data_IF_190844714127
#
_entry.id   IF_190844714127
#
_cell.length_a   1.000
_cell.length_b   1.000
_cell.length_c   1.000
_cell.angle_alpha   90.00
_cell.angle_beta   90.00
_cell.angle_gamma   90.00
#
_symmetry.space_group_name_H-M   'P 1'
#
loop_
_entity.id
_entity.type
_entity.pdbx_description
1 polymer ?
#
# COMPACT_ATOMS: atom_id res chain seq x y z
N UNK A 1 18.81 -15.22 16.12
CA UNK A 1 18.38 -14.69 15.05
C UNK A 1 17.32 -13.83 14.30
N UNK A 2 17.45 -13.09 13.97
CA UNK A 2 16.03 -12.08 14.17
C UNK A 2 15.54 -12.24 12.72
N UNK A 3 13.81 -12.75 13.64
CA UNK A 3 13.05 -12.88 12.89
C UNK A 3 12.76 -12.42 11.21
N UNK A 4 13.27 -12.64 10.33
CA UNK A 4 12.56 -12.13 9.08
C UNK A 4 11.79 -11.76 8.68
N UNK A 5 10.62 -12.16 9.23
CA UNK A 5 9.10 -12.36 9.09
C UNK A 5 8.90 -10.85 10.10
N UNK A 6 9.16 -10.19 11.06
CA UNK A 6 9.44 -8.91 11.93
C UNK A 6 9.65 -8.39 10.76
N UNK A 7 11.06 -7.99 9.75
CA UNK A 7 11.05 -6.75 8.61
C UNK A 7 10.00 -6.11 8.17
N UNK A 8 10.12 -5.04 8.83
CA UNK A 8 9.42 -3.64 8.12
C UNK A 8 9.97 -3.33 7.33
N UNK A 9 9.44 -2.40 5.51
CA UNK A 9 9.74 -1.84 4.82
C UNK A 9 8.74 -0.85 4.93
N UNK A 10 9.55 0.50 4.67
CA UNK A 10 9.31 1.47 4.17
C UNK A 10 8.85 1.80 2.65
N UNK A 11 6.99 2.10 2.51
CA UNK A 11 6.91 2.66 0.91
C UNK A 11 6.01 3.86 0.70
N UNK A 12 6.52 4.82 -0.59
CA UNK A 12 5.60 5.83 -0.69
C UNK A 12 4.28 5.27 -1.44
N UNK A 13 3.53 5.45 -0.20
CA UNK A 13 1.99 5.38 -0.61
C UNK A 13 1.58 7.21 -1.30
N UNK A 14 1.03 7.11 -2.77
CA UNK A 14 0.14 7.62 -2.99
C UNK A 14 -1.27 7.05 -3.27
N UNK A 15 -2.04 7.97 -2.74
CA UNK A 15 -3.63 7.45 -2.54
C UNK A 15 -3.96 8.60 -3.67
N UNK A 16 -5.00 7.92 -4.17
CA UNK A 16 -5.62 8.61 -5.55
C UNK A 16 -6.67 9.62 -5.30
N UNK A 17 -6.43 11.01 -5.44
CA UNK A 17 -7.58 11.97 -4.72
C UNK A 17 -6.52 12.86 -3.62
N UNK A 18 -5.65 12.26 -3.10
CA UNK A 18 -4.59 12.87 -1.82
C UNK A 18 -3.70 13.66 -2.33
N UNK A 19 -3.24 15.08 -2.03
CA UNK A 19 -2.10 15.46 -2.33
C UNK A 19 -0.39 14.87 -1.45
N UNK A 20 -0.81 14.59 -0.44
CA UNK A 20 -0.26 13.65 0.63
C UNK A 20 0.67 12.86 0.26
N UNK A 21 2.04 12.54 -0.12
CA UNK A 21 2.64 11.38 -0.36
C UNK A 21 3.16 10.71 1.55
N UNK A 22 2.63 9.68 1.88
CA UNK A 22 3.13 9.08 2.91
C UNK A 22 3.70 7.79 2.96
N UNK A 23 4.63 8.17 4.01
CA UNK A 23 5.87 6.85 4.32
C UNK A 23 5.31 6.04 4.83
N UNK A 24 4.91 4.77 4.64
CA UNK A 24 3.84 3.65 5.59
C UNK A 24 5.41 2.53 5.94
N UNK A 25 5.24 2.17 6.61
CA UNK A 25 5.91 0.96 7.21
C UNK A 25 5.17 -0.27 6.84
N UNK A 26 5.12 -1.22 5.65
CA UNK A 26 4.62 -2.48 5.82
C UNK A 26 5.57 -3.51 6.24
N UNK A 27 5.08 -4.65 6.44
CA UNK A 27 5.54 -5.65 6.64
C UNK A 27 5.65 -6.70 5.22
N UNK A 28 6.72 -7.72 4.72
CA UNK A 28 6.38 -8.30 3.90
C UNK A 28 5.25 -9.37 3.71
N UNK A 29 5.09 -9.68 4.65
CA UNK A 29 3.33 -10.85 4.58
C UNK A 29 2.24 -9.67 4.41
N UNK A 30 1.91 -8.79 4.58
CA UNK A 30 1.26 -7.43 4.25
C UNK A 30 0.01 -7.91 3.12
N UNK A 31 -0.82 -7.84 2.62
CA UNK A 31 -1.13 -8.14 1.42
C UNK A 31 -1.62 -7.10 0.90
N UNK A 32 -2.15 -6.65 -0.29
CA UNK A 32 -2.41 -5.50 -0.85
C UNK A 32 -3.72 -5.19 -0.11
N UNK A 33 -4.72 -5.97 -0.09
CA UNK A 33 -5.86 -5.37 0.82
C UNK A 33 -5.58 -4.56 1.99
N UNK A 34 -4.82 -5.23 3.02
CA UNK A 34 -4.46 -4.81 4.30
C UNK A 34 -3.74 -3.29 3.94
N UNK A 35 -2.47 -3.47 3.24
CA UNK A 35 -1.74 -2.08 2.77
C UNK A 35 -2.93 -0.91 2.49
N UNK A 36 -3.92 -1.15 1.27
CA UNK A 36 -4.96 -0.51 0.60
C UNK A 36 -5.57 -0.31 2.13
N UNK A 37 -6.14 -0.86 3.08
CA UNK A 37 -7.11 -0.33 3.82
C UNK A 37 -6.23 0.61 5.23
N UNK A 38 -4.89 0.34 5.23
CA UNK A 38 -3.70 1.19 5.80
C UNK A 38 -3.58 2.22 5.48
N UNK A 39 -3.54 2.59 3.97
CA UNK A 39 -2.86 3.49 3.57
C UNK A 39 -4.71 4.22 3.17
N UNK A 40 -5.79 3.96 3.48
CA UNK A 40 -6.91 4.60 3.28
C UNK A 40 -7.04 5.43 4.93
N UNK A 41 -6.49 4.70 5.85
CA UNK A 41 -6.84 5.46 7.12
C UNK A 41 -5.89 5.95 7.54
N UNK A 42 -4.87 5.84 6.60
CA UNK A 42 -3.65 7.48 7.26
C UNK A 42 -4.44 8.47 5.95
N UNK A 43 -4.71 8.41 4.93
CA UNK A 43 -5.60 9.31 3.97
C UNK A 43 -6.79 9.74 4.97
N UNK A 44 -7.94 9.21 5.82
CA UNK A 44 -9.01 9.27 6.14
C UNK A 44 -9.44 11.15 6.60
N UNK A 45 -8.40 11.61 7.06
CA UNK A 45 -8.31 13.05 7.63
C UNK A 45 -8.25 14.05 6.61
N UNK A 46 -7.93 13.76 4.97
CA UNK A 46 -7.88 14.67 4.07
C UNK A 46 -8.70 14.09 3.07
N UNK A 47 -9.23 12.88 2.79
CA UNK A 47 -10.36 12.48 1.88
C UNK A 47 -11.23 11.40 2.32
N UNK A 48 -12.50 11.82 1.91
CA UNK A 48 -13.74 10.43 1.67
C UNK A 48 -13.14 9.30 1.22
N UNK A 49 -13.21 8.19 2.45
CA UNK A 49 -12.92 7.13 2.00
C UNK A 49 -14.08 6.07 0.81
N UNK A 50 -15.08 6.61 0.97
CA UNK A 50 -16.52 5.95 0.38
C UNK A 50 -16.06 5.02 -1.00
N UNK A 51 -15.05 5.75 -1.07
CA UNK A 51 -15.18 5.02 -2.86
C UNK A 51 -14.22 3.55 -2.77
N UNK A 52 -14.15 2.42 -3.32
CA UNK A 52 -13.58 1.28 -3.60
C UNK A 52 -12.45 1.85 -3.98
N UNK A 53 -11.54 0.87 -3.51
CA UNK A 53 -9.68 1.13 -4.05
C UNK A 53 -9.18 -0.18 -4.29
N UNK A 54 -8.03 -0.03 -5.15
CA UNK A 54 -7.21 -1.28 -5.08
C UNK A 54 -5.81 -0.54 -5.20
N UNK A 55 -4.96 -1.69 -5.42
CA UNK A 55 -3.22 -1.18 -5.49
C UNK A 55 -2.78 -1.32 -6.53
N UNK A 56 -2.10 -0.71 -7.07
CA UNK A 56 -1.07 -0.82 -8.14
C UNK A 56 0.50 -0.62 -7.78
N UNK A 57 1.37 -1.08 -8.63
CA UNK A 57 2.38 -0.98 -8.70
C UNK A 57 3.22 -1.01 -10.17
N UNK A 58 3.88 -0.54 -10.03
CA UNK A 58 4.82 0.03 -11.82
C UNK A 58 3.70 -0.41 -12.80
N UNK A 59 2.60 0.74 -12.55
CA UNK A 59 1.39 0.57 -13.67
C UNK A 59 0.35 -0.59 -13.53
N UNK A 60 0.82 -2.02 -12.81
CA UNK A 60 -0.34 -3.12 -12.57
C UNK A 60 -0.83 -3.14 -11.61
N UNK A 61 -2.29 -3.52 -11.94
CA UNK A 61 -3.12 -3.41 -10.63
C UNK A 61 -2.96 -4.94 -9.52
N UNK A 62 -2.80 -5.13 -8.84
CA UNK A 62 -2.20 -6.35 -7.47
C UNK A 62 -3.41 -7.12 -7.38
N UNK A 63 -3.51 -8.30 -6.95
CA UNK A 63 -4.59 -9.13 -6.43
C UNK A 63 -4.69 -8.27 -5.03
N UNK A 64 -5.51 -8.40 -4.18
CA UNK A 64 -5.56 -7.96 -2.89
C UNK A 64 -5.03 -9.08 -1.98
N UNK A 65 -4.81 -10.42 -2.47
CA UNK A 65 -4.05 -11.32 -1.59
C UNK A 65 -2.43 -11.39 -2.11
N UNK A 66 -2.41 -10.77 -3.26
CA UNK A 66 -0.71 -11.07 -3.21
C UNK A 66 -0.38 -10.00 -1.76
N UNK A 67 0.89 -10.43 -1.36
CA UNK A 67 1.91 -10.02 -0.15
C UNK A 67 2.70 -9.11 -1.10
N UNK A 68 3.05 -7.94 0.06
CA UNK A 68 4.69 -7.31 -0.36
C UNK A 68 5.23 -8.06 -1.14
N UNK A 69 5.68 -9.53 -0.69
CA UNK A 69 6.67 -10.19 -0.79
C UNK A 69 6.89 -10.82 -1.82
N UNK A 70 5.30 -11.22 -2.35
CA UNK A 70 5.01 -11.71 -3.97
C UNK A 70 5.01 -11.12 -4.46
N UNK A 71 4.73 -9.38 -4.79
CA UNK A 71 4.26 -8.39 -5.61
C UNK A 71 5.92 -7.77 -5.96
N UNK A 72 7.13 -8.36 -5.94
CA UNK A 72 8.53 -8.02 -5.43
C UNK A 72 8.69 -6.52 -5.05
N UNK A 73 8.36 -5.80 -4.09
CA UNK A 73 7.95 -4.81 -3.88
C UNK A 73 9.23 -4.80 -3.13
N UNK A 74 10.41 -3.59 -3.10
CA UNK A 74 10.89 -3.21 -2.56
C UNK A 74 11.24 -1.73 -1.70
N UNK A 75 12.22 -1.80 -0.64
CA UNK A 75 12.12 -0.67 0.75
C UNK A 75 12.47 0.65 -0.70
N UNK A 76 11.46 1.52 -0.51
CA UNK A 76 11.07 2.99 -0.38
C UNK A 76 10.42 2.39 -1.92
N UNK A 77 9.83 1.77 -2.56
CA UNK A 77 9.34 1.35 -3.81
C UNK A 77 7.47 2.63 -3.71
N UNK A 78 7.34 3.08 -4.81
CA UNK A 78 6.17 3.73 -5.25
C UNK A 78 5.06 2.95 -5.08
N UNK A 79 3.63 2.89 -4.43
CA UNK A 79 2.75 2.31 -4.23
C UNK A 79 1.73 3.15 -4.47
N UNK A 80 0.69 3.15 -5.57
CA UNK A 80 -0.53 3.93 -5.64
C UNK A 80 -1.30 3.05 -5.79
N UNK A 81 -2.64 3.97 -4.39
CA UNK A 81 -3.81 3.38 -4.47
C UNK A 81 -4.57 4.18 -5.23
N UNK A 82 -5.66 3.31 -6.25
CA UNK A 82 -6.40 4.32 -7.13
C UNK A 82 -7.88 4.18 -6.38
N UNK A 83 -8.43 4.31 -7.37
CA UNK A 83 -10.48 4.26 -7.10
C UNK A 83 -10.44 3.06 -8.25
N UNK A 84 -11.52 2.03 -7.94
CA UNK A 84 -12.11 1.55 -9.02
C UNK A 84 -13.57 3.14 -9.63
N UNK A 85 -13.06 2.18 -11.25
CA UNK A 85 -13.89 3.42 -11.84
C UNK A 85 -15.38 2.95 -12.03
#
# INVERSE_FOLDING_TARGET
MADKDAEVIPLYIIVEGDTVVTLLLARWKLTMAELCERALRSASVRLNPAQRYFVVVDGKPLSPETTVRDAGIAPLDRVDVRKWA
#
